data_IF_393370335258
#
_entry.id   IF_393370335258
#
_cell.length_a   1.000
_cell.length_b   1.000
_cell.length_c   1.000
_cell.angle_alpha   90.00
_cell.angle_beta   90.00
_cell.angle_gamma   90.00
#
_symmetry.space_group_name_H-M   'P 1'
#
loop_
_entity.id
_entity.type
_entity.pdbx_description
1 polymer ?
#
# COMPACT_ATOMS: atom_id res chain seq x y z
N UNK A 1 3.62 10.93 20.95
CA UNK A 1 4.85 10.76 20.82
C UNK A 1 5.47 9.41 19.95
N UNK A 2 5.58 9.59 18.89
CA UNK A 2 6.12 8.23 17.53
C UNK A 2 6.75 6.84 18.60
N UNK A 3 6.26 6.24 18.48
CA UNK A 3 6.78 4.72 19.13
C UNK A 3 8.28 5.04 20.18
N UNK A 4 8.16 4.86 21.42
CA UNK A 4 9.37 5.42 22.14
C UNK A 4 10.31 3.88 22.16
N UNK A 5 11.51 4.19 21.19
CA UNK A 5 12.51 3.16 21.06
C UNK A 5 12.37 1.71 22.05
N UNK A 6 12.62 2.46 23.74
CA UNK A 6 12.56 1.72 24.55
C UNK A 6 11.31 0.93 25.35
N UNK A 7 10.24 0.79 24.45
CA UNK A 7 8.80 0.01 24.95
C UNK A 7 8.88 -0.91 23.71
N UNK A 8 9.67 -0.67 22.22
CA UNK A 8 9.32 -1.79 21.47
C UNK A 8 9.65 -3.26 21.72
N UNK A 9 8.80 -4.15 21.90
CA UNK A 9 9.07 -5.64 22.30
C UNK A 9 8.81 -6.54 21.36
N UNK A 10 9.41 -7.54 21.31
CA UNK A 10 9.39 -8.71 20.30
C UNK A 10 8.77 -9.59 21.00
N UNK A 11 7.71 -10.41 20.60
CA UNK A 11 7.17 -11.48 21.11
C UNK A 11 7.64 -12.98 20.93
N UNK A 12 8.00 -13.43 21.50
CA UNK A 12 9.26 -14.84 21.53
C UNK A 12 8.52 -15.80 21.61
N UNK A 13 8.66 -16.71 20.36
CA UNK A 13 7.50 -17.82 20.11
C UNK A 13 8.44 -18.72 20.52
N UNK A 14 8.23 -19.60 21.67
CA UNK A 14 8.02 -20.58 22.33
C UNK A 14 6.37 -21.16 22.93
N UNK A 15 6.07 -22.58 22.77
CA UNK A 15 5.25 -22.94 23.19
C UNK A 15 5.09 -22.94 24.96
N UNK A 16 3.69 -22.36 24.73
CA UNK A 16 2.98 -22.03 26.13
C UNK A 16 3.62 -20.75 26.64
N UNK A 17 4.06 -19.50 26.57
CA UNK A 17 4.40 -18.13 27.30
C UNK A 17 4.63 -17.07 26.04
N UNK A 18 3.72 -16.09 26.04
CA UNK A 18 4.13 -15.27 25.22
C UNK A 18 5.08 -14.22 26.03
N UNK A 19 6.27 -14.32 25.87
CA UNK A 19 7.64 -13.74 26.60
C UNK A 19 7.73 -12.58 25.46
N UNK A 20 8.21 -11.45 26.21
CA UNK A 20 8.14 -10.29 25.21
C UNK A 20 9.79 -9.81 25.69
N UNK A 21 10.45 -9.54 24.23
CA UNK A 21 11.61 -9.14 25.83
C UNK A 21 11.98 -7.59 24.60
N UNK A 22 13.18 -6.92 25.20
CA UNK A 22 13.25 -5.89 24.18
C UNK A 22 13.58 -5.74 22.95
N UNK A 23 13.36 -4.74 21.97
CA UNK A 23 14.34 -4.86 20.56
C UNK A 23 15.64 -4.47 20.63
N UNK A 24 16.63 -5.37 20.19
CA UNK A 24 18.20 -5.38 20.04
C UNK A 24 18.25 -3.92 19.31
N UNK A 25 17.58 -4.05 17.85
CA UNK A 25 17.84 -3.06 16.51
C UNK A 25 16.71 -1.89 16.51
N UNK A 26 17.36 -1.05 16.75
CA UNK A 26 16.59 0.65 16.24
C UNK A 26 15.57 0.68 15.04
N UNK A 27 14.30 0.89 15.53
CA UNK A 27 13.79 1.28 14.03
C UNK A 27 13.33 2.25 13.41
N UNK A 28 13.71 2.01 12.50
CA UNK A 28 14.36 3.00 11.50
C UNK A 28 13.07 3.56 10.09
N UNK A 29 12.64 4.38 9.50
CA UNK A 29 11.90 4.68 8.73
C UNK A 29 11.81 3.98 7.26
N UNK A 30 13.13 3.51 7.12
CA UNK A 30 13.92 2.40 6.16
C UNK A 30 12.62 0.91 6.42
N UNK A 31 12.82 1.16 7.67
CA UNK A 31 12.08 -0.55 7.79
C UNK A 31 10.62 -0.56 7.86
N UNK A 32 10.33 0.72 7.94
CA UNK A 32 8.78 0.73 7.54
C UNK A 32 8.30 1.05 6.19
N UNK A 33 9.16 1.68 5.37
CA UNK A 33 8.79 1.71 4.01
C UNK A 33 8.74 0.36 3.01
N UNK A 34 10.10 -0.55 3.47
CA UNK A 34 10.70 -1.61 2.94
C UNK A 34 9.68 -3.19 3.74
N UNK A 35 8.79 -2.82 4.81
CA UNK A 35 8.00 -3.54 5.09
C UNK A 35 8.65 -4.67 6.24
N UNK A 36 10.09 -4.25 6.78
CA UNK A 36 10.54 -4.44 7.63
C UNK A 36 10.94 -4.03 8.83
N UNK A 37 10.01 -3.58 9.47
CA UNK A 37 9.86 -2.98 10.89
C UNK A 37 9.44 -4.12 12.21
N UNK A 38 8.88 -5.28 11.47
CA UNK A 38 7.85 -6.04 12.49
C UNK A 38 7.01 -6.10 13.05
N UNK A 39 6.24 -4.97 12.59
CA UNK A 39 4.83 -4.80 12.65
C UNK A 39 4.06 -5.60 11.75
N UNK A 40 3.18 -6.80 12.15
CA UNK A 40 2.40 -7.21 11.27
C UNK A 40 1.08 -6.12 11.42
N UNK A 41 -0.11 -6.37 10.96
CA UNK A 41 -1.09 -6.04 11.00
C UNK A 41 -2.01 -6.79 12.56
N UNK A 42 -2.39 -5.83 13.00
CA UNK A 42 -2.97 -6.40 14.63
C UNK A 42 -4.68 -7.06 14.27
N UNK A 43 -5.05 -8.28 14.68
CA UNK A 43 -6.17 -8.69 14.22
C UNK A 43 -7.39 -7.92 14.57
N UNK A 44 -7.31 -6.97 14.97
CA UNK A 44 -8.75 -5.89 15.54
C UNK A 44 -8.58 -4.11 14.84
N UNK A 45 -7.54 -4.43 14.21
CA UNK A 45 -7.05 -3.21 12.84
C UNK A 45 -7.80 -2.75 12.88
N UNK A 46 -8.86 -3.25 11.74
CA UNK A 46 -9.70 -2.34 11.33
C UNK A 46 -10.94 -1.53 12.23
N UNK A 47 -11.38 -2.44 13.16
CA UNK A 47 -12.22 -2.16 14.24
C UNK A 47 -11.61 -1.06 14.76
N UNK A 48 -10.43 -1.19 15.32
CA UNK A 48 -9.91 0.00 15.72
C UNK A 48 -9.80 1.34 14.85
N UNK A 49 -9.52 1.21 13.88
CA UNK A 49 -9.00 2.56 12.63
C UNK A 49 -10.60 3.02 12.87
N UNK A 50 -11.88 2.19 12.68
CA UNK A 50 -13.51 3.01 12.63
C UNK A 50 -12.97 3.49 14.34
N UNK A 51 -12.87 2.96 15.36
CA UNK A 51 -12.88 3.13 16.67
C UNK A 51 -11.90 4.68 16.46
N UNK A 52 -10.72 4.82 16.47
CA UNK A 52 -9.96 5.98 16.62
C UNK A 52 -10.30 6.86 15.57
N UNK A 53 -10.51 8.17 16.39
CA UNK A 53 -10.63 9.66 16.50
C UNK A 53 -9.82 10.18 15.21
N UNK A 54 -8.53 9.77 15.46
CA UNK A 54 -7.40 10.15 14.53
C UNK A 54 -6.17 8.69 14.47
N UNK A 55 -4.99 8.75 13.63
CA UNK A 55 -3.94 8.74 13.46
C UNK A 55 -2.99 8.45 15.05
N UNK A 56 -2.66 9.80 15.51
CA UNK A 56 -2.43 9.43 16.93
C UNK A 56 -2.68 8.26 17.71
N UNK A 57 -4.52 8.49 17.58
CA UNK A 57 -4.86 7.18 18.54
C UNK A 57 -4.82 5.75 18.09
N UNK A 58 -4.82 5.64 17.02
CA UNK A 58 -4.41 4.77 16.38
C UNK A 58 -3.53 3.86 16.39
N UNK A 59 -2.30 5.03 16.61
CA UNK A 59 -0.81 4.24 16.52
C UNK A 59 -0.85 4.09 18.17
N UNK A 60 -1.11 4.76 19.32
CA UNK A 60 -1.28 4.25 20.61
C UNK A 60 -1.91 2.88 20.73
N UNK A 61 -3.00 2.09 20.15
CA UNK A 61 -3.50 1.23 20.15
C UNK A 61 -2.05 0.50 19.58
N UNK A 62 -1.93 0.40 18.66
CA UNK A 62 -0.66 -0.23 17.35
C UNK A 62 0.86 -0.80 18.33
N UNK A 63 0.48 0.87 19.25
CA UNK A 63 2.41 0.52 19.72
C UNK A 63 2.14 -0.89 21.48
N UNK A 64 1.30 -1.30 21.35
CA UNK A 64 0.96 -1.83 22.48
C UNK A 64 1.60 -3.34 21.89
N UNK A 65 1.11 -3.73 20.90
CA UNK A 65 1.47 -4.86 20.12
C UNK A 65 3.22 -5.13 20.51
N UNK A 66 3.44 -6.51 19.95
CA UNK A 66 4.54 -6.50 20.06
C UNK A 66 5.13 -6.96 18.52
N UNK A 67 6.06 -6.25 18.54
CA UNK A 67 7.04 -6.78 17.03
C UNK A 67 6.84 -8.07 16.78
N UNK A 68 6.65 -8.77 15.61
CA UNK A 68 7.35 -10.25 15.18
C UNK A 68 8.25 -10.01 14.79
N UNK A 69 8.98 -9.39 14.42
CA UNK A 69 10.79 -9.56 14.87
C UNK A 69 11.62 -8.26 14.78
N UNK A 70 12.94 -8.45 14.69
CA UNK A 70 13.92 -7.44 15.25
C UNK A 70 13.86 -6.73 14.01
N UNK A 71 13.62 -5.15 13.90
CA UNK A 71 13.41 -4.66 12.95
C UNK A 71 14.88 -4.56 12.21
N UNK A 72 14.37 -4.51 10.56
CA UNK A 72 15.47 -4.56 9.65
C UNK A 72 15.54 -6.35 9.52
N UNK A 73 15.38 -7.32 10.05
CA UNK A 73 16.07 -8.39 10.13
C UNK A 73 14.77 -9.15 8.83
N UNK A 74 13.33 -8.72 8.80
CA UNK A 74 12.61 -9.62 7.90
C UNK A 74 11.72 -8.95 7.55
N UNK A 75 11.07 -9.05 6.35
CA UNK A 75 10.07 -8.69 5.56
C UNK A 75 8.61 -9.08 6.23
N UNK A 76 7.58 -8.15 6.64
CA UNK A 76 6.95 -8.48 7.22
C UNK A 76 5.24 -7.47 6.95
N UNK A 77 4.48 -8.09 6.15
CA UNK A 77 3.90 -6.72 5.32
C UNK A 77 2.32 -7.08 6.64
N UNK A 78 2.12 -5.74 6.56
CA UNK A 78 1.27 -5.00 7.80
C UNK A 78 1.30 -3.21 7.60
N UNK A 79 0.63 -2.66 8.73
CA UNK A 79 0.57 -1.73 9.35
C UNK A 79 1.78 -0.30 8.87
N UNK A 80 2.65 -1.05 8.25
CA UNK A 80 3.85 0.17 8.12
C UNK A 80 3.58 1.06 7.28
N UNK A 81 2.53 1.68 6.62
CA UNK A 81 2.37 2.78 6.18
C UNK A 81 1.35 3.41 6.87
N UNK A 82 0.37 2.75 7.55
CA UNK A 82 -0.59 3.53 8.22
C UNK A 82 0.51 4.62 9.56
N UNK A 83 1.49 3.54 9.68
CA UNK A 83 2.72 4.40 11.18
C UNK A 83 3.28 4.95 10.02
N UNK A 84 3.43 5.87 8.59
CA UNK A 84 4.37 6.29 8.22
C UNK A 84 3.39 7.62 7.75
N UNK A 85 2.40 7.40 7.67
CA UNK A 85 1.03 8.09 7.61
C UNK A 85 0.93 9.05 9.27
N UNK A 86 1.22 8.59 10.37
CA UNK A 86 1.42 9.55 11.62
C UNK A 86 2.63 9.72 11.45
N UNK A 87 3.70 9.50 11.07
CA UNK A 87 5.28 10.04 10.99
C UNK A 87 5.41 11.13 10.45
N UNK A 88 4.61 11.41 8.78
CA UNK A 88 4.37 12.41 8.45
C UNK A 88 3.45 13.37 9.04
N UNK A 89 2.86 13.11 9.61
CA UNK A 89 1.82 14.38 10.47
C UNK A 89 2.54 14.89 11.78
N UNK A 90 3.58 14.13 12.19
CA UNK A 90 4.22 14.39 13.54
C UNK A 90 5.44 15.69 12.33
N UNK A 91 5.67 15.04 11.37
CA UNK A 91 7.41 16.19 10.67
C UNK A 91 6.46 16.94 10.16
N UNK A 92 5.07 17.21 9.35
CA UNK A 92 4.72 18.27 8.65
C UNK A 92 3.77 18.99 9.47
N UNK A 93 3.31 18.99 10.62
CA UNK A 93 2.08 19.38 11.82
C UNK A 93 0.86 19.69 11.30
N UNK A 94 0.49 18.85 10.28
CA UNK A 94 -0.74 18.57 9.95
C UNK A 94 -1.56 17.02 9.88
N UNK A 95 -2.58 16.99 9.70
CA UNK A 95 -3.43 15.75 9.22
C UNK A 95 -3.37 15.15 8.28
N UNK A 96 -3.08 13.22 7.96
CA UNK A 96 -2.46 12.95 6.80
C UNK A 96 -3.08 13.33 5.52
N UNK A 97 -4.36 13.46 5.76
CA UNK A 97 -5.39 13.72 4.56
C UNK A 97 -4.66 15.57 4.20
N UNK A 98 -4.67 16.38 4.80
CA UNK A 98 -4.01 17.77 4.51
C UNK A 98 -2.72 17.56 4.18
N UNK A 99 -1.82 16.99 4.85
CA UNK A 99 -0.79 16.33 4.05
C UNK A 99 -0.56 16.08 2.61
N UNK A 100 -1.37 14.82 2.34
CA UNK A 100 -0.91 15.10 0.96
C UNK A 100 -1.57 15.52 -0.02
N UNK A 101 -3.00 16.03 0.37
CA UNK A 101 -3.78 17.20 -0.24
C UNK A 101 -2.71 18.00 -0.83
N UNK A 102 -1.61 18.87 0.13
CA UNK A 102 -1.17 19.40 -0.49
C UNK A 102 0.18 19.58 -0.79
N UNK A 103 1.04 18.51 -0.54
CA UNK A 103 2.38 18.00 -1.07
C UNK A 103 1.92 16.94 -2.32
N UNK A 104 1.34 16.50 -2.71
CA UNK A 104 1.05 15.63 -3.54
C UNK A 104 -0.32 15.92 -4.37
N UNK A 105 -1.34 15.86 -3.72
CA UNK A 105 -2.75 15.74 -4.90
C UNK A 105 -2.59 17.24 -5.66
N UNK A 106 -2.73 18.27 -4.90
CA UNK A 106 -2.84 19.60 -5.47
C UNK A 106 -1.60 19.84 -6.72
N UNK A 107 -0.41 20.06 -6.36
CA UNK A 107 0.48 19.58 -7.36
C UNK A 107 0.56 18.46 -8.86
N UNK A 108 0.01 17.60 -8.11
CA UNK A 108 -0.42 16.99 -9.57
C UNK A 108 -1.66 16.96 -10.31
N UNK A 109 -2.34 18.08 -9.51
CA UNK A 109 -3.68 18.25 -10.30
C UNK A 109 -4.89 17.15 -9.97
N UNK A 110 -4.37 16.06 -8.74
CA UNK A 110 -5.38 15.15 -8.72
C UNK A 110 -6.66 15.19 -7.57
N UNK A 111 -7.59 16.37 -8.78
CA UNK A 111 -8.83 16.84 -8.46
C UNK A 111 -9.69 16.20 -7.36
N UNK A 112 -10.09 14.95 -7.96
CA UNK A 112 -10.97 13.88 -7.70
C UNK A 112 -9.96 12.68 -6.65
N UNK A 113 -9.23 13.30 -5.92
CA UNK A 113 -8.68 12.10 -5.00
C UNK A 113 -8.62 12.96 -3.22
N UNK A 114 -8.85 11.65 -3.08
CA UNK A 114 -8.83 11.39 -1.41
C UNK A 114 -9.33 10.52 -0.55
N UNK A 115 -9.43 10.78 0.53
CA UNK A 115 -10.14 9.95 1.90
C UNK A 115 -11.51 10.45 2.20
N UNK A 116 -12.29 10.86 1.59
CA UNK A 116 -13.29 11.33 2.05
C UNK A 116 -14.24 11.95 0.62
N UNK A 117 -15.53 11.23 0.46
CA UNK A 117 -16.01 11.49 -0.35
C UNK A 117 -17.65 12.77 0.00
N UNK A 118 -17.78 13.63 -0.43
CA UNK A 118 -18.82 14.75 -0.31
C UNK A 118 -20.20 13.59 -1.34
N UNK A 119 -21.51 14.59 -1.09
CA UNK A 119 -22.40 13.73 -1.83
C UNK A 119 -22.58 13.58 -3.19
N UNK A 120 -21.89 15.01 -3.87
CA UNK A 120 -21.64 14.78 -5.02
C UNK A 120 -20.83 13.29 -5.76
N UNK A 121 -19.42 13.73 -5.24
CA UNK A 121 -18.80 12.06 -5.48
C UNK A 121 -18.84 10.91 -5.30
N UNK A 122 -20.11 10.95 -3.96
CA UNK A 122 -20.28 9.49 -3.48
C UNK A 122 -21.14 9.21 -4.16
N UNK A 123 -22.01 9.77 -5.45
CA UNK A 123 -22.35 8.36 -6.30
C UNK A 123 -21.50 8.12 -7.34
N UNK A 124 -20.38 8.78 -7.58
CA UNK A 124 -19.65 8.13 -8.78
C UNK A 124 -18.65 6.56 -7.99
N UNK A 125 -19.01 6.69 -7.01
CA UNK A 125 -18.33 5.49 -6.49
C UNK A 125 -18.76 4.09 -6.46
N UNK A 126 -17.90 3.69 -7.35
CA UNK A 126 -18.64 2.15 -7.93
C UNK A 126 -18.88 1.18 -6.76
N UNK A 127 -19.70 0.42 -6.77
CA UNK A 127 -19.70 -1.06 -5.73
C UNK A 127 -19.16 -1.70 -5.42
N UNK A 128 -18.60 -2.63 -5.10
CA UNK A 128 -17.36 -3.57 -4.12
C UNK A 128 -18.61 -4.81 -5.27
N UNK A 129 -17.50 -5.54 -5.78
CA UNK A 129 -17.96 -6.92 -6.45
C UNK A 129 -17.45 -8.50 -5.82
N UNK A 130 -18.09 -8.73 -5.21
CA UNK A 130 -17.72 -10.34 -4.97
C UNK A 130 -17.91 -11.85 -5.76
N UNK A 131 -16.99 -12.12 -5.76
CA UNK A 131 -17.51 -13.47 -6.46
C UNK A 131 -18.12 -14.28 -5.91
N UNK A 132 -19.21 -14.73 -6.36
CA UNK A 132 -20.83 -15.62 -5.76
C UNK A 132 -19.78 -17.30 -6.00
N UNK A 133 -20.10 -17.80 -4.67
CA UNK A 133 -19.99 -19.64 -5.06
C UNK A 133 -20.99 -20.11 -5.83
N UNK A 134 -22.16 -19.64 -5.85
CA UNK A 134 -23.36 -20.19 -6.63
C UNK A 134 -23.80 -19.87 -7.87
N UNK A 135 -23.17 -18.48 -8.44
CA UNK A 135 -23.86 -17.74 -9.55
C UNK A 135 -22.51 -17.90 -10.00
N UNK A 136 -22.51 -17.82 -11.68
CA UNK A 136 -21.76 -17.41 -12.11
C UNK A 136 -21.19 -16.17 -12.52
N UNK A 137 -20.30 -15.64 -11.93
CA UNK A 137 -20.19 -14.18 -12.20
C UNK A 137 -20.27 -13.52 -10.98
N UNK A 138 -20.06 -12.26 -10.67
CA UNK A 138 -20.19 -11.58 -9.55
C UNK A 138 -21.35 -11.03 -9.33
N UNK A 139 -21.85 -10.84 -7.56
CA UNK A 139 -22.63 -10.23 -7.13
C UNK A 139 -21.75 -8.87 -6.88
N UNK A 140 -22.79 -7.76 -6.79
CA UNK A 140 -22.91 -6.62 -5.90
C UNK A 140 -23.41 -6.79 -4.80
N UNK A 141 -22.46 -6.55 -3.73
CA UNK A 141 -22.39 -6.93 -2.57
C UNK A 141 -21.71 -5.71 -1.50
N UNK A 142 -22.53 -5.22 -1.18
CA UNK A 142 -21.89 -4.07 0.09
C UNK A 142 -21.10 -4.42 1.03
N UNK A 143 -20.79 -5.64 1.33
CA UNK A 143 -20.33 -6.56 2.61
C UNK A 143 -18.61 -7.08 2.40
N UNK A 144 -17.37 -6.00 2.24
CA UNK A 144 -16.11 -6.39 2.25
C UNK A 144 -15.57 -6.25 3.46
N UNK A 145 -14.80 -6.88 4.08
CA UNK A 145 -13.89 -6.53 5.39
C UNK A 145 -13.59 -4.80 5.26
N UNK A 146 -13.41 -4.34 4.85
CA UNK A 146 -13.14 -2.48 4.18
C UNK A 146 -14.49 -2.28 3.74
N UNK A 147 -15.59 -2.57 2.67
CA UNK A 147 -16.45 -1.92 2.36
C UNK A 147 -17.71 -1.17 3.38
N UNK A 148 -17.41 -2.16 4.28
CA UNK A 148 -18.70 -1.63 5.18
C UNK A 148 -17.99 -1.07 6.30
N UNK A 149 -16.78 -1.31 6.16
CA UNK A 149 -15.85 -0.43 7.62
C UNK A 149 -15.71 0.57 7.13
N UNK A 150 -14.91 1.17 5.69
CA UNK A 150 -14.87 2.83 5.48
C UNK A 150 -16.24 3.26 4.75
N UNK A 151 -16.68 3.96 5.45
CA UNK A 151 -17.67 5.06 5.45
C UNK A 151 -17.24 6.19 4.38
N UNK A 152 -16.15 6.84 4.29
CA UNK A 152 -15.79 7.74 3.13
C UNK A 152 -16.16 9.16 3.82
N UNK A 153 -16.73 9.47 5.13
CA UNK A 153 -16.82 10.60 5.87
C UNK A 153 -16.10 11.09 6.84
N UNK A 154 -15.96 11.78 6.94
CA UNK A 154 -14.48 12.48 7.27
C UNK A 154 -15.03 12.46 9.34
N UNK A 155 -16.03 12.52 9.32
CA UNK A 155 -16.05 12.58 10.75
C UNK A 155 -16.42 10.99 11.76
N UNK A 156 -16.04 10.01 10.98
CA UNK A 156 -16.14 8.51 11.39
C UNK A 156 -15.05 7.62 10.53
N UNK A 157 -13.92 8.34 9.73
CA UNK A 157 -13.08 7.95 8.98
C UNK A 157 -11.44 8.30 9.29
N UNK A 158 -10.95 7.14 9.98
CA UNK A 158 -9.24 8.08 10.45
C UNK A 158 -8.34 7.50 8.81
N UNK A 159 -7.72 8.84 8.30
CA UNK A 159 -6.79 8.68 6.65
C UNK A 159 -5.67 7.62 6.88
N UNK A 160 -6.11 5.90 6.58
CA UNK A 160 -4.63 5.48 6.76
C UNK A 160 -4.04 5.36 5.77
N UNK A 161 -2.37 5.19 5.75
CA UNK A 161 -1.75 5.53 5.25
C UNK A 161 -1.65 4.13 4.36
N UNK A 162 -2.21 2.66 4.64
CA UNK A 162 -2.12 1.52 4.17
C UNK A 162 -3.02 1.45 2.77
N UNK A 163 -4.44 2.23 3.50
CA UNK A 163 -5.33 2.16 2.27
C UNK A 163 -6.38 3.29 2.52
N UNK A 164 -7.29 3.55 1.66
CA UNK A 164 -8.24 4.37 2.09
C UNK A 164 -8.48 5.81 0.97
N UNK A 165 -7.87 5.72 0.40
CA UNK A 165 -7.78 6.61 -0.73
C UNK A 165 -8.54 6.44 -1.42
N UNK A 166 -9.33 7.06 -2.73
CA UNK A 166 -10.61 6.81 -3.51
C UNK A 166 -10.12 7.79 -4.48
N UNK A 167 -9.98 7.25 -5.47
CA UNK A 167 -9.04 8.24 -6.88
C UNK A 167 -10.00 7.91 -8.58
N UNK A 168 -9.72 8.70 -9.03
CA UNK A 168 -9.41 8.25 -10.54
C UNK A 168 -8.69 8.02 -11.31
N UNK A 169 -9.18 7.00 -12.64
CA UNK A 169 -8.04 6.58 -13.43
C UNK A 169 -7.42 8.20 -14.00
N UNK A 170 -8.21 8.90 -14.01
CA UNK A 170 -7.16 10.18 -14.35
C UNK A 170 -6.40 10.71 -13.70
N UNK A 171 -7.10 11.09 -12.41
CA UNK A 171 -5.88 11.43 -11.52
C UNK A 171 -4.92 10.67 -11.30
N UNK A 172 -5.11 9.28 -11.03
CA UNK A 172 -4.03 8.62 -10.45
C UNK A 172 -3.15 8.41 -11.96
N UNK A 173 -3.72 8.42 -13.42
CA UNK A 173 -2.76 8.69 -14.34
C UNK A 173 -1.43 9.66 -14.01
N UNK A 174 -1.47 10.79 -14.12
CA UNK A 174 -1.00 12.33 -13.33
C UNK A 174 0.37 11.77 -12.26
N UNK A 175 0.00 10.85 -11.40
CA UNK A 175 0.76 10.36 -10.56
C UNK A 175 1.21 9.24 -11.30
N UNK A 176 1.28 8.01 -11.74
CA UNK A 176 2.06 7.13 -12.57
C UNK A 176 3.18 8.35 -13.61
N UNK A 177 2.20 9.34 -14.25
CA UNK A 177 3.23 9.90 -15.47
C UNK A 177 4.55 10.76 -14.51
N UNK A 178 4.54 11.18 -13.10
CA UNK A 178 5.33 12.02 -11.93
C UNK A 178 6.21 11.14 -11.94
N UNK A 179 5.82 9.59 -12.27
CA UNK A 179 6.70 8.27 -11.21
C UNK A 179 7.57 8.00 -12.84
N UNK A 180 7.09 7.76 -14.01
CA UNK A 180 7.73 7.39 -15.12
C UNK A 180 8.78 8.41 -15.54
N UNK A 181 8.57 9.89 -15.24
CA UNK A 181 9.18 11.23 -15.27
C UNK A 181 10.56 11.26 -14.46
N UNK A 182 10.37 10.40 -13.61
CA UNK A 182 11.59 10.30 -12.71
C UNK A 182 11.08 11.42 -11.46
N UNK A 183 9.62 11.96 -11.05
CA UNK A 183 9.53 12.28 -10.41
C UNK A 183 9.11 14.14 -10.27
N UNK A 184 9.03 14.20 -11.56
CA UNK A 184 8.44 15.87 -12.81
C UNK A 184 7.07 15.36 -13.16
N UNK A 185 6.41 16.59 -12.92
CA UNK A 185 4.76 16.50 -13.37
C UNK A 185 5.12 18.20 -13.79
N UNK A 186 4.28 18.55 -14.92
CA UNK A 186 4.16 19.70 -15.70
C UNK A 186 5.11 20.57 -15.38
N UNK A 187 6.20 20.18 -15.71
CA UNK A 187 7.76 21.17 -15.74
C UNK A 187 8.30 21.12 -14.08
N UNK A 188 7.42 20.44 -12.99
CA UNK A 188 8.06 21.23 -11.36
C UNK A 188 7.98 19.59 -11.27
N UNK A 189 9.05 19.92 -10.56
CA UNK A 189 9.70 18.68 -9.46
C UNK A 189 8.93 18.14 -8.23
N UNK A 190 8.12 16.97 -7.98
CA UNK A 190 6.93 16.75 -7.41
C UNK A 190 8.09 16.16 -5.88
N UNK A 191 8.81 14.76 -6.39
CA UNK A 191 9.88 14.41 -5.48
C UNK A 191 11.08 13.84 -6.55
N UNK A 192 12.29 13.70 -5.80
CA UNK A 192 13.77 13.86 -6.70
C UNK A 192 13.72 12.34 -7.28
N UNK A 193 14.23 12.74 -8.54
CA UNK A 193 14.76 11.22 -8.96
C UNK A 193 15.84 10.75 -8.33
N UNK A 194 16.16 10.72 -7.32
CA UNK A 194 17.39 9.75 -6.80
C UNK A 194 16.13 9.11 -5.13
N UNK A 195 14.89 9.81 -5.10
CA UNK A 195 13.83 9.61 -4.01
C UNK A 195 13.45 7.88 -5.35
N UNK A 196 12.69 8.39 -6.51
CA UNK A 196 12.11 7.41 -7.15
C UNK A 196 13.17 6.41 -7.58
N UNK A 197 14.58 6.59 -7.71
CA UNK A 197 15.70 5.85 -7.83
C UNK A 197 15.86 4.91 -6.44
N UNK A 198 16.11 5.51 -5.45
CA UNK A 198 15.89 4.46 -3.95
C UNK A 198 14.70 3.78 -4.04
N UNK A 199 13.56 4.32 -4.68
CA UNK A 199 12.18 3.48 -4.24
C UNK A 199 12.47 2.16 -5.00
N UNK A 200 13.11 2.24 -6.28
CA UNK A 200 13.05 0.76 -6.83
C UNK A 200 13.96 0.13 -6.58
N UNK A 201 15.04 0.11 -5.61
CA UNK A 201 16.22 -0.70 -5.56
C UNK A 201 15.86 -1.44 -4.45
N UNK A 202 16.40 -2.94 -5.06
CA UNK A 202 15.92 -4.27 -3.80
C UNK A 202 16.74 -3.89 -2.40
N UNK A 203 15.37 -3.72 -1.32
CA UNK A 203 15.43 -4.27 0.10
C UNK A 203 15.21 -5.55 0.16
N UNK A 204 14.56 -6.65 -0.36
CA UNK A 204 13.89 -7.30 0.36
C UNK A 204 13.94 -8.19 -1.10
N UNK A 205 13.92 -10.00 -1.03
CA UNK A 205 13.68 -10.73 -1.98
C UNK A 205 11.83 -10.49 -1.92
N UNK A 206 11.38 -10.97 -3.04
CA UNK A 206 9.82 -11.13 -3.35
C UNK A 206 9.05 -11.87 -2.00
N UNK A 207 7.59 -11.99 -2.16
CA UNK A 207 7.12 -12.47 -0.99
C UNK A 207 7.32 -13.76 -0.24
N UNK A 208 7.56 -13.76 1.32
CA UNK A 208 7.54 -15.62 1.69
C UNK A 208 6.67 -16.11 1.17
N UNK A 209 6.99 -17.29 0.53
CA UNK A 209 5.93 -18.10 0.00
C UNK A 209 4.71 -18.82 0.88
N UNK A 210 4.98 -18.21 2.27
CA UNK A 210 4.15 -18.56 3.53
C UNK A 210 3.03 -18.15 3.23
N UNK A 211 2.94 -16.70 2.87
CA UNK A 211 1.79 -15.65 2.94
C UNK A 211 0.82 -15.63 1.75
N UNK A 212 1.15 -15.74 0.87
CA UNK A 212 0.36 -15.35 -0.39
C UNK A 212 0.63 -16.55 -1.34
N UNK A 213 0.90 -17.69 -1.38
CA UNK A 213 1.18 -19.12 -2.35
C UNK A 213 2.44 -18.49 -3.09
N UNK A 214 3.24 -19.99 -3.89
CA UNK A 214 4.05 -20.21 -4.36
C UNK A 214 4.31 -19.32 -5.86
N UNK A 215 3.44 -18.62 -6.07
CA UNK A 215 3.02 -18.35 -7.30
C UNK A 215 2.67 -16.79 -7.57
N UNK A 216 2.79 -16.06 -6.39
CA UNK A 216 2.24 -14.61 -6.16
C UNK A 216 3.55 -13.60 -6.17
N UNK A 217 3.77 -12.66 -7.10
CA UNK A 217 4.50 -11.71 -7.66
C UNK A 217 6.03 -12.60 -7.99
N UNK A 218 6.50 -13.89 -8.09
CA UNK A 218 7.64 -14.42 -8.80
C UNK A 218 8.06 -13.82 -9.83
N UNK A 219 9.67 -13.43 -9.45
CA UNK A 219 10.80 -12.52 -9.92
C UNK A 219 10.52 -11.17 -9.89
N UNK A 220 9.53 -10.89 -8.86
CA UNK A 220 9.95 -9.39 -8.62
C UNK A 220 10.33 -9.50 -6.78
N UNK A 221 11.24 -8.01 -6.80
CA UNK A 221 11.53 -8.18 -5.30
C UNK A 221 11.49 -6.94 -4.82
N UNK A 222 10.88 -6.76 -3.66
CA UNK A 222 10.25 -5.13 -3.32
C UNK A 222 11.43 -4.02 -3.14
N UNK A 223 11.34 -2.63 -3.41
CA UNK A 223 11.53 -1.72 -3.15
C UNK A 223 11.14 -1.04 -1.91
N UNK A 224 10.63 0.56 -1.74
CA UNK A 224 10.16 1.41 -0.67
C UNK A 224 8.96 1.42 -1.35
N UNK A 225 7.94 0.96 -0.74
CA UNK A 225 6.81 0.64 -0.99
C UNK A 225 6.16 0.17 -2.44
N UNK A 226 7.00 -0.53 -3.10
CA UNK A 226 6.88 -0.74 -4.61
C UNK A 226 7.57 -2.15 -5.02
N UNK A 227 6.68 -2.95 -5.67
CA UNK A 227 7.46 -4.04 -6.53
C UNK A 227 8.07 -3.84 -8.01
N UNK A 228 9.45 -4.35 -7.99
CA UNK A 228 9.85 -4.17 -9.26
C UNK A 228 10.45 -5.57 -9.45
N UNK A 229 10.38 -5.53 -11.20
CA UNK A 229 10.40 -6.85 -11.87
C UNK A 229 11.60 -7.44 -12.21
N UNK A 230 12.26 -8.11 -11.21
CA UNK A 230 13.92 -8.79 -11.96
C UNK A 230 14.28 -9.77 -12.41
N UNK A 231 13.47 -11.14 -12.75
CA UNK A 231 12.95 -11.79 -13.73
C UNK A 231 11.43 -12.39 -14.17
N UNK A 232 11.50 -11.82 -15.68
CA UNK A 232 10.21 -12.00 -16.09
C UNK A 232 10.05 -13.23 -16.45
N UNK A 233 11.04 -14.42 -16.53
CA UNK A 233 10.77 -15.52 -17.02
C UNK A 233 10.07 -16.55 -16.08
N UNK A 234 10.43 -16.17 -14.41
CA UNK A 234 9.78 -16.73 -13.59
C UNK A 234 8.32 -16.57 -13.45
N UNK A 235 7.34 -15.72 -14.10
CA UNK A 235 6.06 -16.11 -14.63
C UNK A 235 5.91 -15.89 -15.76
N UNK A 236 6.40 -16.33 -16.58
CA UNK A 236 6.45 -16.38 -18.38
C UNK A 236 5.66 -15.10 -18.42
N UNK A 237 6.53 -13.46 -17.87
CA UNK A 237 6.10 -12.50 -18.06
C UNK A 237 6.56 -11.82 -19.79
N UNK A 238 6.17 -10.97 -20.83
CA UNK A 238 6.63 -10.70 -22.03
C UNK A 238 6.86 -9.19 -21.66
N UNK A 239 6.67 -8.51 -20.40
CA UNK A 239 6.97 -7.33 -19.58
C UNK A 239 8.48 -7.39 -19.68
N UNK A 240 9.35 -6.39 -19.62
CA UNK A 240 10.75 -6.14 -19.60
C UNK A 240 11.12 -6.11 -18.09
N UNK A 241 12.12 -5.99 -17.74
CA UNK A 241 12.70 -6.12 -16.47
C UNK A 241 12.53 -4.40 -16.33
N UNK A 242 12.69 -4.16 -14.42
CA UNK A 242 12.62 -2.70 -14.00
C UNK A 242 11.46 -2.12 -13.82
N UNK A 243 10.33 -3.00 -14.93
CA UNK A 243 9.03 -2.23 -14.41
C UNK A 243 8.52 -2.58 -13.17
N UNK A 244 8.16 -1.39 -12.46
CA UNK A 244 7.63 -1.41 -11.09
C UNK A 244 6.28 -0.72 -10.68
N UNK A 245 5.72 -1.19 -9.60
CA UNK A 245 4.29 -0.90 -9.22
C UNK A 245 3.83 -0.94 -7.63
N UNK A 246 2.66 -1.48 -7.59
CA UNK A 246 1.67 -2.21 -6.75
C UNK A 246 0.46 -2.62 -7.15
N UNK A 247 0.29 -3.44 -6.39
CA UNK A 247 -1.49 -4.14 -6.46
C UNK A 247 -2.15 -3.60 -5.19
N UNK A 248 -3.58 -3.15 -5.17
CA UNK A 248 -4.42 -3.10 -4.20
C UNK A 248 -5.47 -4.34 -4.00
N UNK A 249 -5.78 -4.20 -2.75
CA UNK A 249 -6.35 -5.30 -1.86
C UNK A 249 -7.66 -5.84 -3.26
N UNK A 250 -8.61 -4.16 -3.55
CA UNK A 250 -10.18 -4.95 -4.21
C UNK A 250 -9.37 -4.75 -6.22
N UNK A 251 -8.53 -5.84 -6.09
CA UNK A 251 -7.50 -5.89 -7.98
C UNK A 251 -7.52 -4.66 -8.59
N UNK A 252 -7.06 -3.65 -8.14
CA UNK A 252 -6.41 -2.16 -8.90
C UNK A 252 -5.54 -2.84 -8.93
N UNK A 253 -4.19 -2.54 -9.82
CA UNK A 253 -2.85 -2.79 -10.10
C UNK A 253 -2.32 -1.55 -10.80
N UNK A 254 -1.34 -0.86 -10.81
CA UNK A 254 -0.24 -0.13 -11.90
C UNK A 254 0.90 -0.68 -12.07
N UNK A 255 1.58 -0.19 -12.64
CA UNK A 255 2.95 -0.34 -13.75
C UNK A 255 3.62 0.82 -14.10
N UNK A 256 4.82 1.25 -13.78
CA UNK A 256 5.77 1.97 -14.44
C UNK A 256 6.58 1.05 -15.61
N UNK A 257 6.64 1.49 -16.65
CA UNK A 257 8.12 0.87 -17.65
C UNK A 257 8.58 2.00 -18.01
N UNK A 258 9.76 2.29 -17.63
CA UNK A 258 10.30 3.43 -18.00
C UNK A 258 11.41 2.98 -19.53
N UNK A 259 11.62 2.22 -19.67
CA UNK A 259 12.48 1.50 -20.73
C UNK A 259 11.35 1.79 -22.16
N UNK A 260 10.17 1.44 -22.09
CA UNK A 260 8.77 1.35 -23.24
C UNK A 260 8.38 3.29 -23.15
N UNK A 261 8.68 3.99 -21.95
CA UNK A 261 8.06 5.34 -21.47
C UNK A 261 6.19 4.73 -21.41
N UNK A 262 6.05 3.89 -20.81
CA UNK A 262 4.78 3.27 -20.66
C UNK A 262 4.38 3.57 -19.05
N UNK A 263 3.55 3.91 -18.80
CA UNK A 263 2.48 3.12 -17.50
C UNK A 263 1.05 2.44 -18.03
N UNK A 264 0.61 1.52 -17.03
CA UNK A 264 -0.53 1.08 -17.47
C UNK A 264 -1.40 1.09 -15.90
N UNK A 265 -2.53 1.42 -15.39
CA UNK A 265 -3.44 1.36 -14.99
C UNK A 265 -4.54 -0.09 -14.94
N UNK A 266 -4.78 -0.34 -13.85
CA UNK A 266 -5.87 -1.71 -13.91
C UNK A 266 -7.00 -1.22 -12.64
N UNK A 267 -8.00 -0.80 -13.23
CA UNK A 267 -8.78 0.00 -11.83
C UNK A 267 -9.97 -1.34 -12.14
N UNK A 268 -10.40 -1.75 -10.31
CA UNK A 268 -11.43 -2.49 -10.44
C UNK A 268 -11.94 -2.74 -8.67
N UNK A 269 -12.83 -2.50 -8.39
CA UNK A 269 -13.84 -2.82 -7.26
C UNK A 269 -14.14 -4.21 -6.60
N UNK A 270 -13.43 -5.28 -7.13
CA UNK A 270 -13.74 -6.37 -6.99
C UNK A 270 -12.74 -7.07 -6.02
N UNK A 271 -13.43 -8.74 -4.91
CA UNK A 271 -12.83 -9.39 -4.37
C UNK A 271 -12.67 -10.61 -4.46
N UNK A 272 -11.67 -10.42 -5.95
CA UNK A 272 -11.69 -12.36 -6.22
C UNK A 272 -10.06 -12.52 -5.68
N UNK A 273 -10.21 -13.68 -5.44
CA UNK A 273 -8.71 -14.13 -5.02
C UNK A 273 -7.64 -14.02 -6.23
N UNK A 274 -6.99 -13.65 -6.30
CA UNK A 274 -5.66 -13.31 -7.31
C UNK A 274 -6.49 -12.05 -8.56
N UNK A 275 -5.28 -11.00 -8.66
CA UNK A 275 -5.30 -10.59 -10.10
C UNK A 275 -4.46 -11.28 -10.82
N UNK A 276 -5.03 -11.43 -12.07
CA UNK A 276 -4.26 -12.33 -13.63
C UNK A 276 -2.91 -11.42 -14.06
N UNK A 277 -1.93 -11.03 -12.64
CA UNK A 277 -0.71 -10.14 -13.57
C UNK A 277 -0.41 -10.23 -14.78
N UNK A 278 -0.26 -11.83 -14.88
CA UNK A 278 0.17 -11.84 -15.78
C UNK A 278 -0.58 -11.92 -16.93
N UNK A 279 -1.97 -12.42 -16.94
CA UNK A 279 -2.53 -12.13 -18.14
C UNK A 279 -2.77 -10.65 -18.38
N UNK A 280 -2.88 -9.94 -17.92
CA UNK A 280 -3.10 -8.26 -18.13
C UNK A 280 -1.74 -7.67 -18.71
N UNK A 281 -0.45 -7.63 -17.97
CA UNK A 281 1.17 -7.46 -18.55
C UNK A 281 1.24 -8.07 -20.12
N UNK A 282 1.40 -9.66 -19.89
CA UNK A 282 1.44 -10.14 -21.46
C UNK A 282 0.14 -9.80 -22.40
N UNK A 283 -1.19 -9.56 -22.37
CA UNK A 283 -1.83 -8.41 -23.10
C UNK A 283 -1.51 -7.57 -23.93
N UNK A 284 -0.79 -6.59 -23.20
CA UNK A 284 -0.14 -5.30 -22.95
C UNK A 284 0.82 -5.72 -23.91
N UNK A 285 1.94 -6.47 -23.46
CA UNK A 285 3.07 -6.72 -24.10
C UNK A 285 2.95 -7.15 -25.05
N UNK A 286 2.03 -7.83 -25.59
CA UNK A 286 1.99 -8.69 -27.04
C UNK A 286 2.08 -7.90 -27.95
N UNK A 287 1.42 -6.18 -27.55
CA UNK A 287 0.61 -5.58 -28.86
C UNK A 287 2.01 -4.71 -28.68
N UNK A 288 3.06 -4.30 -28.21
CA UNK A 288 4.87 -3.68 -28.42
C UNK A 288 5.70 -4.70 -28.09
#
# INVERSE_FOLDING_TARGET
MLLDPENLKISGYGRNEERTYKCKNELKIIHLLSHRSGFATPENFYVDAIRADNLEELMDIISKEPLHYEPGTKYLYGVNQSILGRVAEVVYEKSFDVFLKESLFIPLEMFDTGFYLDKKTKKLLQPVYLKSSNIEGFNEDGITRLGNMMTYHKESQTPLGAEGILTTSKDFSNFCEMLLYGGVFNNKQIISSESIKLMTQKFSESYPKEYWGEKYLLGFYKGLSVFVLEDPKKMKLKAPKNIFGWPGLQNTFFWIDPENSLYGIFMSRSMTRGLPYDTILNSVYEIF
#
